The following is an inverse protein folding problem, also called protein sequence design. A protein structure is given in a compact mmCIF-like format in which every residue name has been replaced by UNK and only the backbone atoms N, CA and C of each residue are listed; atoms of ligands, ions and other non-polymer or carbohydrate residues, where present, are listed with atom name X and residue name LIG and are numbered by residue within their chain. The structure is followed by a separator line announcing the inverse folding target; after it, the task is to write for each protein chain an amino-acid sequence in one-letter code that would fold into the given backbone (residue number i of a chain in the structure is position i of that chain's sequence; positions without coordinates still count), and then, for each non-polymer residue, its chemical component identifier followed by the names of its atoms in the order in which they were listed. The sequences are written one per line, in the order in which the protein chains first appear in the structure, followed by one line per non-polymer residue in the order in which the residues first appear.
data_IF_006495311208
#
_entry.id   IF_006495311208
#
_cell.length_a   1.000
_cell.length_b   1.000
_cell.length_c   1.000
_cell.angle_alpha   90.00
_cell.angle_beta   90.00
_cell.angle_gamma   90.00
#
_symmetry.space_group_name_H-M   'P 1'
#
loop_
_entity.id
_entity.type
_entity.pdbx_description
1 polymer ?
#
# COMPACT_ATOMS: atom_id res chain seq x y z
N UNK A 1 4.88 -36.97 12.32
CA UNK A 1 5.28 -35.73 11.38
C UNK A 1 6.58 -35.24 12.13
N UNK A 2 7.93 -35.77 11.74
CA UNK A 2 9.06 -35.56 12.43
C UNK A 2 10.02 -34.46 11.69
N UNK A 3 9.21 -33.77 10.29
CA UNK A 3 9.72 -32.47 9.79
C UNK A 3 9.27 -31.37 10.57
N UNK A 4 8.17 -31.07 11.62
CA UNK A 4 8.20 -30.05 12.38
C UNK A 4 8.90 -29.76 13.64
N UNK A 5 9.75 -31.27 13.74
CA UNK A 5 10.48 -30.77 15.41
C UNK A 5 11.89 -30.30 15.08
N UNK A 6 12.45 -30.27 13.78
CA UNK A 6 13.88 -30.03 13.14
C UNK A 6 13.76 -28.91 12.05
N UNK A 7 13.12 -27.74 12.44
CA UNK A 7 12.63 -26.55 12.02
C UNK A 7 13.43 -25.17 12.94
N UNK A 8 14.08 -24.61 11.77
CA UNK A 8 15.26 -23.50 12.95
C UNK A 8 13.66 -22.47 13.45
N UNK A 9 13.88 -21.90 14.77
CA UNK A 9 13.24 -20.92 15.85
C UNK A 9 12.77 -19.62 14.89
N UNK A 10 13.06 -19.30 13.83
CA UNK A 10 12.55 -18.38 12.61
C UNK A 10 11.70 -19.04 11.95
N UNK A 11 11.18 -20.34 11.14
CA UNK A 11 10.59 -20.89 10.58
C UNK A 11 9.48 -21.37 11.43
N UNK A 12 9.40 -21.68 12.75
CA UNK A 12 8.42 -21.60 13.61
C UNK A 12 7.61 -21.07 13.93
N UNK A 13 8.51 -19.82 14.19
CA UNK A 13 7.75 -18.26 14.35
C UNK A 13 6.60 -17.68 13.03
N UNK A 14 7.42 -17.81 12.03
CA UNK A 14 6.70 -17.66 10.45
C UNK A 14 5.33 -18.43 10.12
N UNK A 15 5.77 -19.66 10.50
CA UNK A 15 4.09 -20.57 10.77
C UNK A 15 3.37 -20.28 11.48
N UNK A 16 3.82 -20.02 12.88
CA UNK A 16 2.48 -19.55 13.88
C UNK A 16 2.03 -18.27 13.58
N UNK A 17 2.61 -17.30 12.87
CA UNK A 17 2.02 -16.31 12.59
C UNK A 17 1.26 -16.57 11.15
N UNK A 18 1.51 -17.14 10.37
CA UNK A 18 0.91 -17.62 9.19
C UNK A 18 -0.90 -18.01 9.61
N UNK A 19 -0.39 -19.28 10.71
CA UNK A 19 -1.59 -19.97 11.39
C UNK A 19 -2.77 -18.88 12.01
N UNK A 20 -1.64 -18.11 12.97
CA UNK A 20 -2.79 -16.78 13.19
C UNK A 20 -3.43 -15.60 12.19
N UNK A 21 -2.33 -15.26 10.83
CA UNK A 21 -3.88 -14.73 10.10
C UNK A 21 -4.27 -15.84 9.15
N UNK A 22 -4.61 -16.98 8.91
CA UNK A 22 -4.85 -17.48 8.33
C UNK A 22 -6.37 -17.34 7.35
N UNK A 23 -7.25 -16.61 8.40
CA UNK A 23 -8.40 -16.61 8.10
C UNK A 23 -8.81 -15.61 7.74
N UNK A 24 -7.77 -14.23 7.71
CA UNK A 24 -7.74 -12.95 7.52
C UNK A 24 -7.08 -13.31 6.11
N UNK A 25 -6.17 -14.02 5.63
CA UNK A 25 -5.64 -14.14 4.31
C UNK A 25 -7.01 -15.24 3.55
N UNK A 26 -7.50 -16.18 3.85
CA UNK A 26 -8.96 -16.64 3.44
C UNK A 26 -9.43 -15.44 2.68
N UNK A 27 -9.71 -14.20 4.00
CA UNK A 27 -10.61 -13.21 3.37
C UNK A 27 -9.99 -12.70 1.77
N UNK A 28 -9.03 -12.26 1.78
CA UNK A 28 -8.04 -12.05 0.17
C UNK A 28 -8.48 -12.34 -0.65
N UNK A 29 -8.78 -13.90 -0.98
CA UNK A 29 -9.47 -14.66 -1.90
C UNK A 29 -10.81 -14.24 -2.11
N UNK A 30 -11.81 -14.03 -1.26
CA UNK A 30 -12.74 -13.69 -0.88
C UNK A 30 -13.62 -12.71 -1.95
N UNK A 31 -12.70 -11.38 -0.77
CA UNK A 31 -13.16 -9.91 -1.52
C UNK A 31 -12.08 -9.34 -2.44
N UNK A 32 -12.14 -8.70 -3.57
CA UNK A 32 -11.63 -7.73 -4.18
C UNK A 32 -10.86 -6.70 -3.67
N UNK A 33 -10.89 -6.82 -2.09
CA UNK A 33 -9.35 -5.38 -2.22
C UNK A 33 -8.38 -5.98 -1.71
N UNK A 34 -7.52 -5.15 -2.10
CA UNK A 34 -5.85 -5.25 -2.10
C UNK A 34 -5.35 -3.86 -1.42
N UNK A 35 -4.29 -4.11 -0.61
CA UNK A 35 -3.46 -4.05 0.03
C UNK A 35 -2.80 -2.78 -0.74
N UNK A 36 -2.47 -2.70 -2.15
CA UNK A 36 -1.78 -1.92 -3.14
C UNK A 36 -1.86 -0.56 -3.40
N UNK A 37 -2.88 -0.30 -3.25
CA UNK A 37 -3.45 1.61 -3.18
C UNK A 37 -2.84 2.09 -1.83
N UNK A 38 -3.10 0.92 -0.67
CA UNK A 38 -2.72 1.95 0.66
C UNK A 38 -1.10 1.78 0.38
N UNK A 39 -0.87 0.89 0.53
CA UNK A 39 0.80 0.70 0.28
C UNK A 39 1.53 1.87 -0.85
N UNK A 40 1.03 2.32 -1.86
CA UNK A 40 1.54 3.20 -2.98
C UNK A 40 1.16 4.23 -1.99
N UNK A 41 0.03 4.67 -1.72
CA UNK A 41 0.12 6.06 -0.41
C UNK A 41 1.19 6.06 0.50
N UNK A 42 1.56 5.04 0.96
CA UNK A 42 2.66 5.20 2.08
C UNK A 42 3.94 5.22 1.66
N UNK A 43 4.27 4.63 0.15
CA UNK A 43 5.65 4.72 -0.72
C UNK A 43 5.29 6.12 -1.00
N UNK A 44 4.59 6.90 -1.45
CA UNK A 44 4.81 7.94 -1.62
C UNK A 44 5.26 9.23 -0.72
N UNK A 45 4.42 8.39 0.59
CA UNK A 45 4.81 9.35 1.70
C UNK A 45 6.28 9.18 2.28
N UNK A 46 6.79 8.21 2.14
CA UNK A 46 7.75 7.72 2.84
C UNK A 46 8.77 8.76 1.34
N UNK A 47 9.16 8.62 0.31
CA UNK A 47 9.31 9.48 -0.28
C UNK A 47 9.83 11.18 -0.61
N UNK A 48 8.41 11.41 -0.24
CA UNK A 48 7.83 12.85 0.69
C UNK A 48 9.03 13.57 1.46
N UNK A 49 9.18 12.24 2.83
CA UNK A 49 10.16 12.37 3.96
C UNK A 49 11.25 12.11 3.30
N UNK A 50 12.03 11.60 2.47
CA UNK A 50 13.30 11.67 2.05
C UNK A 50 13.97 12.33 1.20
N UNK A 51 12.73 13.35 0.19
CA UNK A 51 13.50 14.65 -0.03
C UNK A 51 13.15 16.17 0.50
N UNK A 52 12.19 16.01 1.49
CA UNK A 52 12.44 16.73 2.65
C UNK A 52 13.42 16.84 3.27
N UNK A 53 14.52 15.63 3.90
CA UNK A 53 15.23 15.84 5.05
C UNK A 53 14.72 15.59 6.41
N UNK A 54 13.47 15.54 6.27
CA UNK A 54 12.79 15.98 7.40
C UNK A 54 11.96 17.03 8.05
N UNK A 55 10.56 16.89 8.60
CA UNK A 55 10.04 18.24 8.87
C UNK A 55 10.53 18.49 10.43
N UNK A 56 10.98 19.61 10.66
CA UNK A 56 10.62 20.28 12.11
C UNK A 56 9.18 19.96 13.01
N UNK A 57 8.37 20.39 12.19
CA UNK A 57 6.84 20.86 12.56
C UNK A 57 6.10 19.61 11.60
N UNK A 58 5.18 18.67 12.31
CA UNK A 58 4.22 17.98 12.06
C UNK A 58 2.97 18.30 11.22
N UNK A 59 2.71 19.86 11.52
CA UNK A 59 1.96 20.63 10.73
C UNK A 59 2.43 20.68 9.52
N UNK A 60 3.25 21.28 9.45
CA UNK A 60 3.52 21.48 7.85
C UNK A 60 3.80 20.23 7.21
N UNK A 61 4.13 18.95 7.62
CA UNK A 61 4.67 17.94 7.02
C UNK A 61 2.56 17.44 6.72
N UNK A 62 1.90 17.29 7.63
CA UNK A 62 0.54 16.94 7.09
C UNK A 62 0.08 18.23 5.88
N UNK A 63 0.14 19.08 6.07
CA UNK A 63 -0.09 20.43 4.72
C UNK A 63 0.67 19.52 3.39
N UNK A 64 1.89 19.58 3.82
CA UNK A 64 2.63 18.79 2.19
C UNK A 64 2.06 17.67 1.76
N UNK A 65 1.73 16.50 2.93
CA UNK A 65 1.19 15.29 1.96
C UNK A 65 -0.54 15.47 1.58
N UNK A 66 -1.17 16.64 2.22
CA UNK A 66 -2.35 17.15 1.80
C UNK A 66 -2.59 17.46 0.15
N UNK A 67 -1.44 18.66 0.12
CA UNK A 67 -1.31 19.52 -1.39
C UNK A 67 -0.91 18.34 -2.14
N UNK A 68 0.59 17.68 -2.09
CA UNK A 68 0.81 16.22 -2.73
C UNK A 68 -0.26 15.13 -3.60
N UNK A 69 -1.49 15.16 -3.04
CA UNK A 69 -2.72 14.11 -2.88
C UNK A 69 -3.45 14.84 -3.55
N UNK A 70 -3.80 16.21 -3.49
CA UNK A 70 -4.89 16.79 -3.81
C UNK A 70 -4.86 17.60 -5.08
N UNK A 71 -3.44 17.72 -5.70
CA UNK A 71 -3.09 18.54 -6.50
C UNK A 71 -3.16 17.40 -7.73
N UNK A 72 -3.92 17.31 -8.67
CA UNK A 72 -3.94 16.79 -9.79
C UNK A 72 -2.96 17.09 -11.07
N UNK A 73 -2.11 16.62 -10.71
CA UNK A 73 -1.20 17.18 -12.22
C UNK A 73 -1.84 16.80 -13.84
N UNK A 74 -1.89 18.09 -14.60
CA UNK A 74 -2.97 17.95 -15.93
C UNK A 74 -2.75 16.54 -16.53
N UNK A 75 -1.63 16.61 -16.50
CA UNK A 75 -1.17 15.20 -17.11
C UNK A 75 -2.36 13.86 -16.65
N UNK A 76 -2.30 13.94 -15.12
CA UNK A 76 -3.09 12.63 -14.60
C UNK A 76 -4.49 12.74 -15.05
N UNK A 77 -4.94 13.79 -14.97
CA UNK A 77 -6.38 14.68 -15.88
C UNK A 77 -6.62 14.08 -16.81
N UNK A 78 -5.80 14.70 -17.68
CA UNK A 78 -6.13 13.69 -19.49
C UNK A 78 -5.61 12.06 -19.16
N UNK A 79 -5.54 11.47 -18.65
CA UNK A 79 -5.15 10.30 -18.60
C UNK A 79 -6.39 9.89 -18.35
N UNK A 80 -7.05 10.42 -17.15
CA UNK A 80 -8.24 9.83 -16.80
C UNK A 80 -9.30 9.80 -17.20
N UNK A 81 -9.68 11.53 -18.06
CA UNK A 81 -10.30 11.33 -19.29
C UNK A 81 -10.38 10.71 -20.54
N UNK A 82 -9.01 10.40 -20.58
CA UNK A 82 -8.85 9.69 -22.09
C UNK A 82 -9.24 8.32 -21.72
N UNK A 83 -9.40 7.58 -20.57
CA UNK A 83 -9.58 6.61 -19.97
C UNK A 83 -11.06 6.05 -20.26
N UNK A 84 -11.77 7.26 -19.65
CA UNK A 84 -13.69 6.93 -19.72
C UNK A 84 -13.61 7.28 -20.92
N UNK A 85 -13.01 8.17 -21.85
CA UNK A 85 -13.67 8.34 -23.22
C UNK A 85 -13.44 6.93 -24.44
N UNK A 86 -12.31 5.92 -23.63
CA UNK A 86 -12.63 4.58 -24.32
C UNK A 86 -13.52 3.71 -23.73
N UNK A 87 -13.90 4.02 -22.35
CA UNK A 87 -14.81 2.82 -21.92
C UNK A 87 -15.93 3.29 -22.41
N UNK A 88 -16.53 4.49 -23.05
CA UNK A 88 -17.43 4.89 -23.57
C UNK A 88 -17.88 4.62 -24.88
N UNK A 89 -16.78 4.25 -25.19
CA UNK A 89 -16.71 3.62 -27.13
C UNK A 89 -16.83 2.78 -27.34
N UNK A 90 -16.07 1.33 -25.80
CA UNK A 90 -16.23 0.15 -26.43
C UNK A 90 -17.26 -0.42 -26.03
#
# INVERSE_FOLDING_TARGET
RSDVANLSSYMKTSLRTLRKHLPFIKNTFKYPYNNGKIEGINNKIKVLNRVAYGYRNFANYKNRIIIHFSLKSEASQRKHAQKEVYSMVA
#
